data_IF_994313015414
#
_entry.id   IF_994313015414
#
_cell.length_a   1.000
_cell.length_b   1.000
_cell.length_c   1.000
_cell.angle_alpha   90.00
_cell.angle_beta   90.00
_cell.angle_gamma   90.00
#
_symmetry.space_group_name_H-M   'P 1'
#
loop_
_entity.id
_entity.type
_entity.pdbx_description
1 polymer ?
#
# COMPACT_ATOMS: atom_id res chain seq x y z
N UNK A 1 6.85 -3.48 12.40
CA UNK A 1 6.51 -4.55 12.13
C UNK A 1 6.91 -5.60 12.92
N UNK A 2 8.18 -5.60 13.55
CA UNK A 2 8.84 -6.85 14.00
C UNK A 2 8.51 -6.78 15.40
N UNK A 3 8.50 -5.32 16.26
CA UNK A 3 7.91 -5.41 17.66
C UNK A 3 6.21 -6.22 17.73
N UNK A 4 5.35 -5.96 16.77
CA UNK A 4 4.46 -6.60 16.83
C UNK A 4 4.67 -7.88 16.59
N UNK A 5 5.06 -8.64 16.00
CA UNK A 5 5.20 -9.92 15.52
C UNK A 5 6.12 -10.33 17.19
N UNK A 6 7.09 -9.72 17.59
CA UNK A 6 7.54 -10.05 18.59
C UNK A 6 7.30 -10.28 19.87
N UNK A 7 5.81 -9.55 19.67
CA UNK A 7 4.65 -9.62 21.06
C UNK A 7 3.50 -10.84 21.03
N UNK A 8 3.21 -10.43 19.44
CA UNK A 8 1.83 -12.30 19.25
C UNK A 8 1.88 -12.80 18.48
N UNK A 9 3.61 -13.39 17.87
CA UNK A 9 4.04 -14.54 17.73
C UNK A 9 3.14 -15.39 16.18
N UNK A 10 2.45 -14.01 15.62
CA UNK A 10 1.27 -14.66 14.37
C UNK A 10 1.76 -13.97 13.32
N UNK A 11 1.29 -14.38 12.19
CA UNK A 11 1.85 -13.48 10.84
C UNK A 11 0.52 -12.63 10.78
N UNK A 12 1.62 -11.45 10.15
CA UNK A 12 1.11 -10.25 10.62
C UNK A 12 0.37 -9.63 8.80
N UNK A 13 -0.48 -8.27 8.29
CA UNK A 13 -0.33 -7.92 7.75
C UNK A 13 -1.01 -6.45 7.61
N UNK A 14 -0.57 -5.82 6.94
CA UNK A 14 -1.16 -4.45 6.85
C UNK A 14 -2.26 -4.12 6.69
N UNK A 15 -3.21 -3.62 7.45
CA UNK A 15 -4.94 -3.96 6.99
C UNK A 15 -5.01 -2.45 6.34
N UNK A 16 -4.19 -1.68 6.38
CA UNK A 16 -4.99 -0.08 5.56
C UNK A 16 -3.95 0.63 5.65
N UNK A 17 -3.67 0.91 4.43
CA UNK A 17 -2.43 2.31 4.58
C UNK A 17 -2.72 3.13 3.37
N UNK A 18 -2.18 3.94 2.48
CA UNK A 18 -2.00 4.91 1.64
C UNK A 18 -1.24 6.09 2.03
N UNK A 19 -1.27 7.25 0.78
CA UNK A 19 -0.92 8.44 0.96
C UNK A 19 -1.75 9.52 0.01
N UNK A 20 -1.08 10.36 0.25
CA UNK A 20 -2.29 11.43 -0.46
C UNK A 20 -1.22 12.05 -1.70
N UNK A 21 -2.28 12.63 -3.11
CA UNK A 21 -1.69 13.37 -4.18
C UNK A 21 0.03 12.42 -4.44
N UNK A 22 1.06 13.23 -4.95
CA UNK A 22 1.81 12.81 -5.56
C UNK A 22 2.78 12.01 -4.67
N UNK A 23 2.93 11.91 -3.46
CA UNK A 23 3.13 10.75 -2.55
C UNK A 23 2.85 9.74 -2.92
N UNK A 24 1.52 9.03 -3.70
CA UNK A 24 1.08 7.77 -3.20
C UNK A 24 2.04 6.87 -3.70
N UNK A 25 2.40 7.12 -4.82
CA UNK A 25 3.82 6.08 -5.22
C UNK A 25 4.58 5.85 -4.90
N UNK A 26 5.23 6.57 -4.20
CA UNK A 26 7.10 6.83 -3.48
C UNK A 26 6.18 5.75 -2.10
N UNK A 27 5.27 6.28 -1.49
CA UNK A 27 4.49 5.49 -0.47
C UNK A 27 4.31 3.83 -0.39
N UNK A 28 4.00 3.32 -1.55
CA UNK A 28 3.68 1.91 -1.79
C UNK A 28 4.91 1.47 -2.42
N UNK A 29 5.98 1.51 -2.78
CA UNK A 29 7.56 1.55 -2.96
C UNK A 29 7.54 1.79 -1.34
N UNK A 30 8.28 1.93 -1.04
CA UNK A 30 8.49 2.08 0.34
C UNK A 30 7.86 1.36 1.59
N UNK A 31 6.80 1.02 1.51
CA UNK A 31 6.17 -0.15 2.37
C UNK A 31 6.54 -1.31 1.53
N UNK A 32 6.46 -1.33 0.65
CA UNK A 32 6.82 -2.75 0.43
C UNK A 32 7.98 -3.16 0.48
N UNK A 33 9.11 -2.61 -0.06
CA UNK A 33 10.75 -2.19 0.49
C UNK A 33 10.72 -2.81 2.28
N UNK A 34 9.77 -2.32 3.26
CA UNK A 34 9.54 -2.40 4.68
C UNK A 34 9.38 -3.81 4.57
N UNK A 35 8.08 -4.59 3.71
CA UNK A 35 7.62 -5.26 4.21
C UNK A 35 8.50 -6.88 3.97
N UNK A 36 9.43 -6.26 2.74
CA UNK A 36 10.72 -7.30 2.15
C UNK A 36 11.49 -7.62 3.15
N UNK A 37 12.26 -6.35 3.76
CA UNK A 37 13.07 -6.57 4.60
C UNK A 37 12.42 -7.12 6.00
N UNK A 38 11.24 -6.89 6.43
CA UNK A 38 10.69 -7.71 7.31
C UNK A 38 10.54 -9.15 7.29
N UNK A 39 10.38 -9.64 6.15
CA UNK A 39 10.12 -10.97 5.75
C UNK A 39 11.82 -11.28 6.12
N UNK A 40 12.31 -11.12 5.34
CA UNK A 40 14.60 -11.34 5.57
C UNK A 40 14.87 -11.59 6.79
N UNK A 41 13.47 -10.62 7.82
CA UNK A 41 14.60 -10.99 9.23
C UNK A 41 13.44 -11.79 10.20
N UNK A 42 12.74 -12.56 9.28
CA UNK A 42 11.87 -13.48 9.75
C UNK A 42 10.32 -13.27 10.71
N UNK A 43 10.30 -12.22 9.73
CA UNK A 43 8.65 -11.33 10.64
C UNK A 43 7.61 -11.55 9.43
N UNK A 44 6.54 -12.97 9.13
CA UNK A 44 5.53 -13.79 8.41
C UNK A 44 4.76 -11.79 8.36
N UNK A 45 5.11 -11.23 7.41
CA UNK A 45 4.38 -10.05 6.81
C UNK A 45 3.41 -10.84 5.14
N UNK A 46 2.20 -11.46 5.25
CA UNK A 46 1.09 -11.32 4.63
C UNK A 46 0.95 -11.07 3.43
N UNK A 47 0.78 -9.76 3.62
CA UNK A 47 0.16 -8.98 3.05
C UNK A 47 0.04 -7.38 3.15
N UNK A 48 -0.04 -6.01 2.33
CA UNK A 48 -0.64 -5.00 2.31
C UNK A 48 -1.84 -4.80 1.70
N UNK A 49 -2.84 -3.98 2.63
CA UNK A 49 -4.04 -3.67 2.23
C UNK A 49 -4.15 -1.82 2.05
N UNK A 50 -4.41 -1.64 0.70
CA UNK A 50 -4.69 -0.15 0.22
C UNK A 50 -5.92 0.50 0.34
N UNK A 51 -6.56 1.77 0.66
CA UNK A 51 -7.17 2.05 1.24
C UNK A 51 -6.97 3.53 0.60
N UNK A 52 -7.99 4.49 0.39
CA UNK A 52 -8.83 3.88 -0.87
C UNK A 52 -8.71 3.12 -2.21
N UNK A 53 -9.31 2.26 -2.69
CA UNK A 53 -9.02 2.76 -4.35
C UNK A 53 -9.67 3.90 -5.01
N UNK A 54 -10.97 4.44 -5.15
CA UNK A 54 -11.35 5.30 -5.38
C UNK A 54 -11.03 6.39 -4.62
N UNK A 55 -10.43 7.87 -5.25
CA UNK A 55 -10.47 9.00 -4.43
C UNK A 55 -11.84 9.07 -3.48
N UNK A 56 -11.66 9.64 -2.34
CA UNK A 56 -12.91 10.50 -1.80
C UNK A 56 -12.81 11.48 -0.65
N UNK A 57 -13.87 12.06 -0.38
CA UNK A 57 -13.99 13.62 0.33
C UNK A 57 -13.43 13.09 1.78
N UNK A 58 -12.92 14.09 2.29
CA UNK A 58 -13.01 14.02 3.55
C UNK A 58 -14.50 14.04 4.28
N UNK A 59 -14.08 13.02 5.45
CA UNK A 59 -15.21 13.13 6.09
C UNK A 59 -15.75 13.64 7.38
N UNK A 60 -14.81 14.86 7.81
CA UNK A 60 -15.65 16.04 8.78
C UNK A 60 -15.78 17.01 7.02
N UNK A 61 -15.42 17.41 6.11
CA UNK A 61 -15.26 18.19 5.12
C UNK A 61 -15.24 17.87 3.44
N UNK A 62 -16.67 17.41 3.24
CA UNK A 62 -16.80 16.97 2.02
C UNK A 62 -16.48 17.51 0.24
N UNK A 63 -16.44 19.00 0.93
CA UNK A 63 -15.56 19.67 -0.51
C UNK A 63 -13.97 19.29 0.05
N UNK A 64 -13.45 18.48 0.53
CA UNK A 64 -12.23 18.36 0.38
C UNK A 64 -11.60 17.07 -0.17
N UNK A 65 -11.34 16.89 -1.12
CA UNK A 65 -10.66 15.51 -2.02
C UNK A 65 -9.51 14.87 -1.82
N UNK A 66 -9.27 14.00 -1.17
CA UNK A 66 -7.94 13.66 -0.26
C UNK A 66 -6.81 13.55 -1.50
N UNK A 67 -7.08 13.31 -2.59
CA UNK A 67 -6.37 12.39 -3.79
C UNK A 67 -5.54 11.26 -3.06
N UNK A 68 -5.98 10.41 -2.47
CA UNK A 68 -5.48 9.12 -2.20
C UNK A 68 -5.61 7.75 -2.38
N UNK A 69 -6.56 7.76 -3.41
CA UNK A 69 -7.26 6.48 -4.62
C UNK A 69 -6.60 6.21 -5.39
N UNK A 70 -6.03 4.76 -6.04
CA UNK A 70 -5.50 4.81 -7.42
C UNK A 70 -5.83 5.45 -8.78
N UNK A 71 -7.55 5.62 -8.82
CA UNK A 71 -8.00 6.28 -9.31
C UNK A 71 -8.91 7.56 -8.23
N UNK A 72 -8.60 8.83 -8.92
CA UNK A 72 -9.29 9.72 -8.66
C UNK A 72 -10.61 9.99 -9.60
N UNK A 73 -11.20 11.22 -8.59
CA UNK A 73 -12.31 11.39 -8.98
C UNK A 73 -12.89 12.47 -9.93
N UNK A 74 -13.37 12.89 -11.19
CA UNK A 74 -13.23 14.30 -11.78
C UNK A 74 -14.78 14.75 -12.03
N UNK A 75 -15.07 15.98 -11.96
CA UNK A 75 -16.57 16.19 -11.89
C UNK A 75 -16.69 16.94 -13.44
N UNK A 76 -17.22 16.31 -14.21
CA UNK A 76 -17.42 16.84 -15.34
C UNK A 76 -19.25 18.23 -15.95
N UNK A 77 -19.17 19.04 -16.26
CA UNK A 77 -20.08 20.08 -16.62
C UNK A 77 -21.23 19.43 -16.23
N UNK A 78 -21.97 18.57 -15.91
CA UNK A 78 -22.97 17.80 -15.99
C UNK A 78 -23.26 17.41 -14.57
N UNK A 79 -22.24 17.43 -14.00
CA UNK A 79 -21.86 17.44 -12.24
C UNK A 79 -21.71 15.86 -11.84
N UNK A 80 -21.76 15.05 -13.23
CA UNK A 80 -21.18 13.37 -12.97
C UNK A 80 -20.12 13.06 -12.96
N UNK A 81 -19.40 12.64 -12.38
CA UNK A 81 -17.72 11.57 -11.51
C UNK A 81 -17.25 10.69 -12.81
N UNK A 82 -16.03 10.75 -13.07
CA UNK A 82 -15.42 9.99 -13.95
C UNK A 82 -14.46 9.44 -13.13
N UNK A 83 -13.50 8.69 -13.26
CA UNK A 83 -12.65 7.78 -13.00
C UNK A 83 -11.50 7.91 -13.37
N UNK A 84 -10.75 8.94 -12.95
CA UNK A 84 -8.77 9.31 -13.60
C UNK A 84 -7.91 7.85 -13.12
N UNK A 85 -7.54 7.42 -13.73
CA UNK A 85 -6.15 6.21 -13.07
C UNK A 85 -5.30 7.48 -12.80
N UNK A 86 -4.65 7.36 -11.79
CA UNK A 86 -3.26 8.10 -11.29
C UNK A 86 -2.30 6.86 -11.78
N UNK A 87 -1.78 7.50 -13.07
CA UNK A 87 -0.94 6.78 -13.82
C UNK A 87 0.23 6.57 -13.24
N UNK A 88 1.04 7.13 -12.76
CA UNK A 88 2.33 7.14 -11.41
C UNK A 88 1.92 6.50 -10.54
N UNK A 89 0.82 6.31 -9.39
CA UNK A 89 0.54 5.38 -8.79
C UNK A 89 0.47 4.03 -8.76
N UNK A 90 -0.18 4.06 -10.05
CA UNK A 90 -0.48 2.64 -10.79
C UNK A 90 1.12 1.65 -11.24
N UNK A 91 1.71 2.74 -12.16
CA UNK A 91 2.96 1.88 -12.22
C UNK A 91 3.58 1.68 -11.14
N UNK A 92 3.75 2.55 -9.98
CA UNK A 92 4.45 2.35 -8.96
C UNK A 92 3.87 0.71 -7.92
N UNK A 93 2.57 0.54 -8.26
CA UNK A 93 1.67 -0.35 -7.29
C UNK A 93 2.04 -1.45 -7.95
N UNK A 94 2.03 -1.34 -9.03
CA UNK A 94 2.54 -2.44 -9.96
C UNK A 94 4.19 -3.28 -9.99
N UNK A 95 4.73 -2.63 -9.54
CA UNK A 95 6.35 -2.74 -8.88
C UNK A 95 6.67 -3.41 -8.24
N UNK A 96 5.79 -2.72 -7.21
CA UNK A 96 5.67 -3.26 -5.86
C UNK A 96 5.12 -4.29 -5.75
N UNK A 97 4.04 -4.82 -6.15
CA UNK A 97 3.36 -6.49 -6.64
C UNK A 97 4.25 -6.83 -7.15
N UNK A 98 5.12 -6.71 -8.06
CA UNK A 98 6.04 -7.43 -8.63
C UNK A 98 7.47 -8.03 -7.58
N UNK A 99 7.39 -6.38 -7.17
CA UNK A 99 9.16 -6.91 -5.84
C UNK A 99 8.54 -7.81 -4.50
N UNK A 100 7.51 -7.62 -4.04
CA UNK A 100 6.73 -7.90 -3.41
C UNK A 100 6.69 -10.05 -3.47
N UNK A 101 6.24 -10.12 -4.68
CA UNK A 101 6.05 -11.25 -5.05
C UNK A 101 7.59 -12.07 -6.10
N UNK A 102 8.85 -11.44 -5.66
CA UNK A 102 10.10 -11.79 -6.22
C UNK A 102 10.74 -12.74 -4.55
N UNK A 103 11.47 -14.06 -5.29
CA UNK A 103 12.09 -14.93 -4.28
C UNK A 103 12.59 -13.94 -3.46
N UNK A 104 13.17 -13.08 -3.84
CA UNK A 104 14.32 -12.32 -2.86
C UNK A 104 13.41 -11.56 -2.15
N UNK A 105 11.84 -10.91 -1.57
CA UNK A 105 11.60 -10.74 -1.05
C UNK A 105 10.14 -11.84 -0.49
N UNK A 106 11.05 -12.95 -0.34
CA UNK A 106 10.40 -14.24 0.31
C UNK A 106 10.64 -14.14 1.70
N UNK A 107 9.97 -14.97 2.54
CA UNK A 107 9.85 -15.04 4.06
C UNK A 107 10.90 -16.11 4.32
N UNK A 108 11.94 -15.83 5.04
CA UNK A 108 12.77 -15.99 5.79
C UNK A 108 12.63 -16.75 7.18
N UNK A 109 12.47 -17.88 7.52
CA UNK A 109 12.04 -18.05 9.26
C UNK A 109 13.31 -17.90 9.72
N UNK A 110 13.29 -17.01 10.91
CA UNK A 110 14.75 -16.65 11.86
C UNK A 110 14.98 -18.13 12.49
N UNK A 111 15.77 -18.38 12.57
CA UNK A 111 16.91 -19.88 12.79
C UNK A 111 16.99 -20.78 12.13
N UNK A 112 16.98 -20.05 10.57
CA UNK A 112 17.06 -21.46 9.70
C UNK A 112 18.30 -21.02 8.90
N UNK A 113 19.55 -21.41 9.12
CA UNK A 113 20.80 -21.31 8.29
C UNK A 113 20.48 -22.00 6.78
N UNK A 114 20.90 -21.15 5.67
CA UNK A 114 21.12 -22.22 4.74
C UNK A 114 22.19 -22.15 4.14
#
# INVERSE_FOLDING_TARGET
LAEVYQRYQHPIFIGETSHVGTGRGQWIKEIAEEVCLARSQGVPVDGICLYPILDRPDWENDKHWHNSGLWDLQADDSGHFHRILNENYATDLSAAQSHLANEECSFHPTGQTT
#
